data_IF_356629128457
#
_entry.id   IF_356629128457
#
_cell.length_a   1.000
_cell.length_b   1.000
_cell.length_c   1.000
_cell.angle_alpha   90.00
_cell.angle_beta   90.00
_cell.angle_gamma   90.00
#
_symmetry.space_group_name_H-M   'P 1'
#
loop_
_entity.id
_entity.type
_entity.pdbx_description
1 polymer ?
#
# COMPACT_ATOMS: atom_id res chain seq x y z
N UNK A 1 0.28 -6.56 -10.36
CA UNK A 1 0.41 -7.75 -9.73
C UNK A 1 1.08 -7.09 -8.10
N UNK A 2 1.17 -8.12 -7.07
CA UNK A 2 1.78 -8.07 -5.51
C UNK A 2 2.72 -8.84 -5.53
N UNK A 3 3.52 -8.50 -4.38
CA UNK A 3 5.08 -9.05 -4.52
C UNK A 3 5.76 -9.44 -5.21
N UNK A 4 5.61 -8.84 -5.95
CA UNK A 4 6.98 -8.45 -6.88
C UNK A 4 8.45 -7.65 -6.24
N UNK A 5 9.26 -9.08 -6.26
CA UNK A 5 10.33 -8.92 -5.76
C UNK A 5 11.53 -9.17 -6.15
N UNK A 6 11.56 -9.66 -7.71
CA UNK A 6 12.52 -10.33 -8.75
C UNK A 6 12.02 -9.64 -9.89
N UNK A 7 13.48 -9.48 -11.12
CA UNK A 7 12.70 -9.11 -12.13
C UNK A 7 12.05 -9.78 -13.28
N UNK A 8 12.31 -11.13 -12.68
CA UNK A 8 11.70 -12.46 -13.32
C UNK A 8 10.00 -12.22 -13.37
N UNK A 9 9.66 -11.81 -11.59
CA UNK A 9 8.28 -11.68 -10.75
C UNK A 9 7.44 -10.40 -11.95
N UNK A 10 8.82 -9.69 -12.43
CA UNK A 10 7.97 -8.24 -13.03
C UNK A 10 7.90 -8.71 -14.39
N UNK A 11 8.83 -9.66 -15.22
CA UNK A 11 8.28 -10.38 -16.51
C UNK A 11 6.99 -10.79 -16.62
N UNK A 12 6.67 -11.70 -15.64
CA UNK A 12 5.57 -13.08 -15.49
C UNK A 12 4.58 -11.61 -15.39
N UNK A 13 4.54 -10.45 -14.82
CA UNK A 13 3.57 -9.91 -14.46
C UNK A 13 3.11 -9.01 -15.72
N UNK A 14 4.16 -9.00 -16.52
CA UNK A 14 3.68 -7.78 -17.66
C UNK A 14 3.17 -8.64 -18.37
N UNK A 15 3.63 -9.87 -18.48
CA UNK A 15 3.59 -10.69 -19.79
C UNK A 15 1.71 -11.22 -19.34
N UNK A 16 1.48 -11.62 -18.04
CA UNK A 16 0.11 -11.64 -17.53
C UNK A 16 -1.26 -10.66 -17.21
N UNK A 17 -0.61 -9.23 -18.07
CA UNK A 17 -0.92 -8.41 -18.27
C UNK A 17 -1.37 -7.17 -17.43
N UNK A 18 -0.05 -7.34 -16.40
CA UNK A 18 -0.15 -6.11 -15.05
C UNK A 18 -0.51 -4.92 -15.47
N UNK A 19 -0.86 -4.14 -14.77
CA UNK A 19 -0.72 -2.25 -15.54
C UNK A 19 0.17 -1.67 -14.05
N UNK A 20 0.37 -2.30 -13.11
CA UNK A 20 1.56 -1.60 -12.43
C UNK A 20 2.17 -2.83 -11.14
N UNK A 21 3.03 -2.21 -10.39
CA UNK A 21 3.30 -3.48 -9.47
C UNK A 21 3.60 -3.03 -8.06
N UNK A 22 3.18 -3.81 -7.20
CA UNK A 22 3.51 -3.35 -6.15
C UNK A 22 4.73 -4.74 -5.26
N UNK A 23 5.23 -3.89 -4.50
CA UNK A 23 6.69 -4.53 -3.86
C UNK A 23 6.38 -4.48 -2.33
N UNK A 24 6.80 -6.00 -2.02
CA UNK A 24 7.03 -5.79 0.07
C UNK A 24 7.95 -5.08 0.55
N UNK A 25 9.08 -4.45 -0.36
CA UNK A 25 10.29 -4.04 0.02
C UNK A 25 10.96 -2.96 -1.25
N UNK A 26 12.17 -2.25 -1.56
CA UNK A 26 13.02 -1.94 -2.17
C UNK A 26 13.15 -2.60 -3.19
N UNK A 27 13.50 -3.12 -3.70
CA UNK A 27 14.97 -4.10 -4.89
C UNK A 27 15.26 -3.38 -5.87
N UNK A 28 16.10 -2.33 -5.92
CA UNK A 28 16.60 -1.66 -7.34
C UNK A 28 16.55 -2.21 -8.45
N UNK A 29 16.93 -3.15 -8.63
CA UNK A 29 16.67 -4.03 -10.01
C UNK A 29 15.38 -4.03 -10.70
N UNK A 30 14.13 -4.14 -9.56
CA UNK A 30 12.57 -4.33 -9.63
C UNK A 30 12.07 -3.26 -10.55
N UNK A 31 13.21 -2.20 -9.95
CA UNK A 31 12.58 -0.59 -9.63
C UNK A 31 13.02 -0.03 -11.37
N UNK A 32 14.96 -0.47 -11.10
CA UNK A 32 15.14 0.11 -12.65
C UNK A 32 14.17 -0.80 -13.83
N UNK A 33 14.02 -2.21 -13.68
CA UNK A 33 13.52 -2.62 -14.45
C UNK A 33 11.64 -2.28 -15.13
N UNK A 34 11.33 -1.74 -13.91
CA UNK A 34 9.58 -0.70 -13.72
C UNK A 34 10.21 0.09 -14.63
N UNK A 35 10.72 1.22 -14.24
CA UNK A 35 11.28 2.28 -14.77
C UNK A 35 11.42 2.66 -16.47
N UNK A 36 12.33 1.17 -16.85
CA UNK A 36 12.96 1.13 -17.87
C UNK A 36 11.68 1.00 -19.15
N UNK A 37 10.76 0.21 -18.44
CA UNK A 37 9.11 -0.69 -19.57
C UNK A 37 8.34 0.67 -19.19
N UNK A 38 8.58 1.69 -18.65
CA UNK A 38 7.01 2.41 -18.29
C UNK A 38 6.21 1.96 -17.29
N UNK A 39 6.45 1.14 -16.30
CA UNK A 39 5.51 0.22 -15.47
C UNK A 39 5.34 1.00 -13.93
N UNK A 40 4.40 1.47 -13.97
CA UNK A 40 3.97 2.31 -12.04
C UNK A 40 4.68 0.92 -11.24
N UNK A 41 5.39 1.87 -10.19
CA UNK A 41 5.60 0.40 -9.49
C UNK A 41 5.36 1.46 -7.94
N UNK A 42 4.79 0.89 -6.98
CA UNK A 42 5.10 1.32 -5.55
C UNK A 42 5.91 0.27 -4.39
N UNK A 43 6.73 0.63 -4.66
CA UNK A 43 8.00 0.21 -3.26
C UNK A 43 7.58 0.14 -2.36
N UNK A 44 7.99 -1.07 -1.61
CA UNK A 44 8.08 -0.80 -0.04
C UNK A 44 9.37 -0.48 0.78
N UNK A 45 8.49 0.75 1.68
CA UNK A 45 10.38 1.64 2.05
C UNK A 45 9.85 1.76 3.57
N UNK A 46 10.48 1.41 4.50
CA UNK A 46 10.35 1.31 5.71
C UNK A 46 11.42 2.14 6.45
N UNK A 47 12.50 2.42 5.64
CA UNK A 47 13.70 2.90 6.79
C UNK A 47 13.60 4.09 5.84
N UNK A 48 14.46 5.53 6.52
CA UNK A 48 14.77 6.76 5.85
C UNK A 48 15.75 6.12 4.67
N UNK A 49 16.44 5.23 4.43
CA UNK A 49 17.20 4.91 3.82
C UNK A 49 16.32 4.50 2.38
N UNK A 50 15.62 3.28 2.82
CA UNK A 50 14.33 3.55 1.85
C UNK A 50 13.55 4.38 0.67
N UNK A 51 13.46 5.16 1.78
CA UNK A 51 12.66 6.93 1.12
C UNK A 51 13.75 6.93 0.45
N UNK A 52 14.80 7.10 0.87
CA UNK A 52 15.97 8.27 -0.20
C UNK A 52 16.05 7.55 -1.10
N UNK A 53 16.12 6.53 -1.34
CA UNK A 53 16.45 5.63 -2.79
C UNK A 53 15.59 5.92 -3.23
N UNK A 54 13.94 5.61 -2.83
CA UNK A 54 12.90 6.08 -3.65
C UNK A 54 13.14 7.22 -4.57
N UNK A 55 13.36 8.25 -3.97
CA UNK A 55 12.91 9.49 -3.97
C UNK A 55 14.59 10.03 -5.25
N UNK A 56 15.56 9.40 -5.12
CA UNK A 56 16.48 9.31 -6.05
C UNK A 56 15.88 8.71 -7.64
N UNK A 57 14.76 7.65 -7.37
CA UNK A 57 14.43 7.20 -8.98
C UNK A 57 13.51 8.30 -8.99
N UNK A 58 12.96 9.29 -8.75
CA UNK A 58 11.76 9.81 -8.47
C UNK A 58 10.19 9.28 -7.74
N UNK A 59 10.73 8.38 -7.34
CA UNK A 59 9.32 7.52 -6.75
C UNK A 59 8.89 8.66 -5.22
N UNK A 60 7.93 9.04 -5.34
CA UNK A 60 7.23 9.54 -4.24
C UNK A 60 6.01 9.23 -3.60
N UNK A 61 5.24 8.02 -4.44
CA UNK A 61 4.04 7.67 -3.87
C UNK A 61 4.72 6.11 -3.59
N UNK A 62 5.09 5.60 -2.10
CA UNK A 62 5.74 4.91 -1.23
C UNK A 62 4.60 3.62 -0.83
N UNK A 63 4.75 2.62 -0.65
CA UNK A 63 4.12 1.41 0.45
C UNK A 63 4.54 1.26 1.55
N UNK A 64 4.08 1.26 2.96
CA UNK A 64 4.76 0.78 4.15
C UNK A 64 3.90 0.02 4.53
N UNK A 65 5.10 -1.13 4.73
CA UNK A 65 4.33 -2.82 5.33
C UNK A 65 5.70 -3.35 5.91
N UNK A 66 5.58 -3.90 7.18
CA UNK A 66 4.13 -3.97 7.63
C UNK A 66 3.95 -2.61 8.30
N UNK A 67 2.47 -2.10 8.34
CA UNK A 67 2.61 -0.48 9.00
C UNK A 67 2.05 -0.80 10.51
N UNK A 68 1.42 -1.73 11.08
CA UNK A 68 0.74 -2.11 12.07
C UNK A 68 1.95 -2.49 13.46
N UNK A 69 3.20 -3.32 12.46
CA UNK A 69 3.98 -3.77 13.36
C UNK A 69 5.02 -2.79 13.41
N UNK A 70 4.69 -1.47 13.06
CA UNK A 70 6.32 -0.64 12.97
C UNK A 70 5.93 0.73 12.56
N UNK A 71 4.83 0.84 14.28
CA UNK A 71 4.62 2.12 14.81
C UNK A 71 3.40 3.02 14.31
N UNK A 72 3.07 1.67 13.14
CA UNK A 72 1.38 2.68 12.88
C UNK A 72 1.54 4.34 12.59
N UNK A 73 0.64 5.20 12.43
CA UNK A 73 0.49 6.23 11.71
C UNK A 73 1.50 7.14 12.55
N UNK A 74 2.09 7.21 13.91
CA UNK A 74 3.04 7.92 14.40
C UNK A 74 4.40 7.95 13.86
N UNK A 75 4.50 6.84 12.99
CA UNK A 75 5.70 6.38 12.81
C UNK A 75 5.52 7.04 11.06
N UNK A 76 4.61 7.50 10.34
CA UNK A 76 4.26 8.47 9.06
C UNK A 76 4.38 9.47 9.70
N UNK A 77 3.61 9.78 11.16
CA UNK A 77 4.03 11.40 10.83
C UNK A 77 5.40 12.01 10.87
N UNK A 78 6.62 11.07 11.95
CA UNK A 78 7.60 11.75 11.84
C UNK A 78 8.54 11.42 10.71
N UNK A 79 7.85 10.59 9.86
CA UNK A 79 8.54 10.96 8.62
C UNK A 79 8.09 11.96 7.61
N UNK A 80 6.55 12.31 7.70
CA UNK A 80 6.29 13.37 7.06
C UNK A 80 6.50 14.81 7.70
N UNK A 81 6.48 14.84 8.77
CA UNK A 81 7.24 16.22 9.59
C UNK A 81 8.34 16.61 9.64
N UNK A 82 9.42 15.74 9.31
CA UNK A 82 10.55 15.57 8.77
C UNK A 82 11.04 15.55 7.17
N UNK A 83 12.32 15.52 6.76
CA UNK A 83 12.70 15.54 5.58
C UNK A 83 11.52 14.69 4.68
N UNK A 84 11.08 14.06 4.71
CA UNK A 84 10.08 13.09 3.76
C UNK A 84 8.52 13.85 3.33
N UNK A 85 8.84 15.16 3.83
CA UNK A 85 7.03 15.95 3.49
C UNK A 85 6.17 15.88 2.23
N UNK A 86 7.14 15.32 1.56
CA UNK A 86 6.74 15.48 -0.07
C UNK A 86 6.10 13.89 -0.81
N UNK A 87 6.50 12.63 0.32
CA UNK A 87 5.89 11.43 0.19
C UNK A 87 4.61 11.10 0.76
N UNK A 88 4.06 10.60 -0.07
CA UNK A 88 2.68 10.12 -0.44
C UNK A 88 2.57 8.52 0.38
N UNK A 89 1.67 8.03 0.70
CA UNK A 89 1.92 6.39 1.10
C UNK A 89 1.13 5.96 0.75
N UNK A 90 1.24 4.40 0.38
CA UNK A 90 -0.12 3.43 1.08
C UNK A 90 0.31 2.58 1.58
N UNK A 91 -0.46 2.23 2.76
CA UNK A 91 -0.17 1.71 3.91
C UNK A 91 -0.56 0.43 3.68
N UNK A 92 -0.38 -0.91 4.26
CA UNK A 92 -0.54 -1.94 4.61
C UNK A 92 -0.20 -3.11 5.54
N UNK A 93 -0.63 -3.68 6.14
CA UNK A 93 0.05 -5.16 6.90
C UNK A 93 -0.50 -4.72 8.19
N UNK A 94 -1.21 -5.70 9.06
CA UNK A 94 -1.72 -6.12 10.44
C UNK A 94 -2.76 -4.99 10.04
N UNK A 95 -3.49 -4.12 9.51
CA UNK A 95 -4.81 -3.41 9.34
C UNK A 95 -5.77 -4.60 8.97
N UNK A 96 -7.29 -3.91 9.96
CA UNK A 96 -8.30 -4.77 9.85
C UNK A 96 -9.26 -3.55 9.70
N UNK A 97 -10.37 -4.15 10.08
CA UNK A 97 -12.05 -3.38 10.16
C UNK A 97 -11.99 -2.41 11.57
N UNK A 98 -11.34 -3.02 11.69
CA UNK A 98 -10.82 -2.19 13.93
C UNK A 98 -9.67 -1.05 13.92
N UNK A 99 -8.88 -1.23 12.59
CA UNK A 99 -7.72 0.13 12.75
C UNK A 99 -7.16 0.45 11.37
N UNK A 100 -7.89 0.16 10.41
CA UNK A 100 -7.58 0.85 9.50
C UNK A 100 -8.18 2.68 9.33
N UNK A 101 -8.95 2.94 10.15
CA UNK A 101 -9.59 4.52 9.99
C UNK A 101 -8.97 5.66 10.12
N UNK A 102 -8.35 5.02 11.40
CA UNK A 102 -7.25 6.50 11.73
C UNK A 102 -6.06 6.93 10.29
N UNK A 103 -6.07 5.89 9.55
CA UNK A 103 -5.03 5.93 8.58
C UNK A 103 -5.64 6.95 7.43
N UNK A 104 -7.13 6.73 7.03
CA UNK A 104 -7.92 7.00 6.31
C UNK A 104 -8.15 8.60 6.30
N UNK A 105 -8.01 9.06 7.46
CA UNK A 105 -7.66 10.48 8.28
C UNK A 105 -6.87 11.66 7.80
N UNK A 106 -5.42 10.48 7.43
CA UNK A 106 -4.35 11.32 6.96
C UNK A 106 -4.36 11.62 5.54
N UNK A 107 -3.77 12.98 5.29
CA UNK A 107 -4.15 13.54 4.02
C UNK A 107 -2.91 13.08 3.01
N UNK A 108 -1.53 12.59 3.40
CA UNK A 108 -0.51 12.39 3.08
C UNK A 108 -0.73 10.42 3.15
N UNK A 109 -1.98 9.62 3.22
CA UNK A 109 -2.29 8.38 2.84
C UNK A 109 -3.35 8.01 2.22
N UNK A 110 -2.47 8.24 0.54
CA UNK A 110 -3.47 7.83 -1.04
C UNK A 110 -4.55 6.18 -0.36
N UNK A 111 -4.13 5.71 0.25
CA UNK A 111 -4.58 4.23 0.19
C UNK A 111 -4.48 3.52 1.60
N UNK A 112 -5.53 2.52 2.13
CA UNK A 112 -5.12 1.44 3.25
C UNK A 112 -5.00 0.21 2.54
N UNK A 113 -4.47 -0.39 2.11
CA UNK A 113 -4.88 -2.02 1.84
C UNK A 113 -4.90 -3.04 3.05
N UNK A 114 -5.58 -4.24 2.83
CA UNK A 114 -5.73 -5.45 3.75
C UNK A 114 -6.71 -6.18 3.33
N UNK A 115 -6.87 -7.33 4.31
CA UNK A 115 -7.25 -8.51 3.42
C UNK A 115 -8.82 -8.62 4.08
N UNK A 116 -9.09 -7.77 5.61
CA UNK A 116 -10.31 -7.94 6.28
C UNK A 116 -11.78 -8.25 5.51
N UNK A 117 -12.07 -7.57 3.95
CA UNK A 117 -13.16 -7.13 3.19
C UNK A 117 -13.47 -8.53 2.61
N UNK A 118 -12.52 -9.79 2.83
CA UNK A 118 -12.58 -10.85 2.28
C UNK A 118 -12.36 -12.46 2.92
N UNK A 119 -11.38 -11.95 3.78
CA UNK A 119 -11.00 -12.91 5.01
C UNK A 119 -11.72 -12.56 6.46
N UNK A 120 -12.48 -11.79 6.93
CA UNK A 120 -13.12 -11.19 8.14
C UNK A 120 -14.42 -12.39 7.58
N UNK A 121 -15.14 -13.57 9.00
CA UNK A 121 -16.03 -14.35 8.82
C UNK A 121 -15.96 -15.76 8.01
N UNK A 122 -14.87 -15.83 7.03
CA UNK A 122 -14.38 -16.86 6.37
C UNK A 122 -15.44 -16.56 4.77
N UNK A 123 -15.63 -15.32 4.53
CA UNK A 123 -16.30 -15.04 3.28
C UNK A 123 -15.44 -15.73 1.93
N UNK A 124 -14.47 -15.86 2.01
CA UNK A 124 -13.65 -16.52 0.72
C UNK A 124 -14.01 -18.05 1.08
N UNK A 125 -12.87 -18.63 2.17
CA UNK A 125 -13.60 -19.91 1.84
C UNK A 125 -14.69 -20.74 1.96
N UNK A 126 -15.72 -20.17 2.13
CA UNK A 126 -17.37 -20.15 2.63
C UNK A 126 -17.89 -19.74 1.15
N UNK A 127 -16.85 -18.68 0.22
CA UNK A 127 -17.66 -18.99 -1.24
C UNK A 127 -18.57 -17.74 -0.93
N UNK A 128 -18.89 -16.71 0.33
CA UNK A 128 -19.55 -15.82 0.61
C UNK A 128 -19.20 -15.12 -0.58
N UNK A 129 -19.73 -14.38 -1.21
CA UNK A 129 -19.64 -13.59 -2.22
C UNK A 129 -20.74 -11.82 -2.12
N UNK A 130 -21.51 -12.59 -1.29
CA UNK A 130 -22.34 -11.27 -0.77
C UNK A 130 -22.00 -10.84 0.48
N UNK A 131 -21.25 -11.63 1.40
CA UNK A 131 -20.49 -11.13 2.28
C UNK A 131 -19.12 -9.99 2.73
N UNK A 132 -18.68 -10.51 1.16
CA UNK A 132 -17.30 -9.34 0.63
C UNK A 132 -18.03 -8.50 0.20
N UNK A 133 -19.05 -8.56 -0.62
CA UNK A 133 -19.30 -7.16 -1.35
C UNK A 133 -20.04 -5.89 -0.11
N UNK A 134 -20.87 -6.43 1.16
CA UNK A 134 -21.21 -5.89 2.12
C UNK A 134 -19.89 -5.38 3.04
N UNK A 135 -19.04 -5.83 3.65
CA UNK A 135 -17.94 -5.55 3.79
C UNK A 135 -16.58 -4.72 3.49
N UNK A 136 -16.94 -4.58 2.16
CA UNK A 136 -16.04 -3.99 1.21
C UNK A 136 -17.00 -2.31 0.70
N UNK A 137 -18.23 -2.27 0.52
CA UNK A 137 -19.25 -1.17 0.92
C UNK A 137 -19.20 -0.51 2.48
N UNK A 138 -19.34 -1.29 3.17
CA UNK A 138 -19.29 -0.51 5.02
C UNK A 138 -17.52 0.10 4.92
N UNK A 139 -16.73 -0.69 4.38
CA UNK A 139 -14.78 0.20 4.35
C UNK A 139 -14.95 0.79 3.57
N UNK A 140 -15.78 1.38 2.19
CA UNK A 140 -15.82 2.62 1.59
C UNK A 140 -15.98 3.38 2.23
N UNK A 141 -17.68 3.37 2.67
CA UNK A 141 -18.73 4.18 3.40
C UNK A 141 -17.14 4.80 4.48
N UNK A 142 -17.00 4.22 5.47
CA UNK A 142 -15.96 4.43 6.65
C UNK A 142 -15.37 5.60 5.98
N UNK A 143 -14.58 5.32 5.05
CA UNK A 143 -13.41 5.79 4.51
C UNK A 143 -13.96 7.13 4.20
N UNK A 144 -14.97 6.96 3.25
CA UNK A 144 -15.84 8.59 2.84
C UNK A 144 -15.96 9.51 3.70
N UNK A 145 -16.93 8.61 5.07
CA UNK A 145 -17.31 9.83 5.92
C UNK A 145 -16.21 10.40 6.38
N UNK A 146 -14.95 9.43 7.31
CA UNK A 146 -13.57 10.12 7.38
C UNK A 146 -13.21 11.21 6.84
N UNK A 147 -13.16 11.50 5.59
CA UNK A 147 -12.74 12.07 4.61
C UNK A 147 -13.25 13.75 4.78
N UNK A 148 -14.92 13.25 4.78
CA UNK A 148 -15.51 14.71 4.68
C UNK A 148 -16.35 15.53 5.76
N UNK A 149 -15.31 15.08 6.96
CA UNK A 149 -15.45 15.92 8.50
C UNK A 149 -14.36 16.68 8.47
N UNK A 150 -13.49 17.10 7.53
CA UNK A 150 -12.21 18.04 7.21
C UNK A 150 -12.87 18.95 6.38
#
# INVERSE_FOLDING_TARGET
>A
AGSVISVRDAEEAIDAGAKFFVAPGLVPEVVEFALKNNMPILPGCVTASDISIALNYGISILKFFPIYQLGGADTLAQYHGGPFGNVEWVVTGGLNGKNFLPFAEIDYVLASGGDWMFAENNAVTDKNYEQIVINTRSTINDVLEARRVK
#
